data_IF_036042894701
#
_entry.id   IF_036042894701
#
_cell.length_a   1.000
_cell.length_b   1.000
_cell.length_c   1.000
_cell.angle_alpha   90.00
_cell.angle_beta   90.00
_cell.angle_gamma   90.00
#
_symmetry.space_group_name_H-M   'P 1'
#
loop_
_entity.id
_entity.type
_entity.pdbx_description
1 polymer ?
#
# COMPACT_ATOMS: atom_id res chain seq x y z
N UNK A 1 2.33 -15.27 18.07
CA UNK A 1 1.24 -13.91 17.64
C UNK A 1 1.47 -14.32 16.32
N UNK A 2 0.47 -14.80 15.66
CA UNK A 2 0.39 -14.63 14.09
C UNK A 2 0.48 -13.35 13.05
N UNK A 3 0.91 -13.08 12.13
CA UNK A 3 1.00 -12.09 11.07
C UNK A 3 -0.59 -11.92 10.67
N UNK A 4 -0.66 -10.69 9.93
CA UNK A 4 -1.42 -10.51 9.14
C UNK A 4 -1.21 -9.18 8.34
N UNK A 5 -1.91 -9.61 6.31
CA UNK A 5 -1.43 -8.49 6.14
C UNK A 5 -2.52 -7.75 5.70
N UNK A 6 -2.38 -6.61 5.99
CA UNK A 6 -3.32 -4.85 5.79
C UNK A 6 -3.58 -4.65 4.78
N UNK A 7 -4.78 -4.98 4.01
CA UNK A 7 -4.86 -3.60 3.02
C UNK A 7 -5.10 -2.26 3.13
N UNK A 8 -4.55 -1.32 2.97
CA UNK A 8 -5.12 0.12 3.89
C UNK A 8 -5.87 0.93 2.46
N UNK A 9 -7.14 1.89 2.72
CA UNK A 9 -7.31 2.71 1.71
C UNK A 9 -6.54 4.08 2.15
N UNK A 10 -5.56 4.83 1.50
CA UNK A 10 -5.33 6.35 1.94
C UNK A 10 -6.35 6.81 0.39
N UNK A 11 -6.77 8.05 1.07
CA UNK A 11 -7.24 9.13 0.33
C UNK A 11 -6.31 10.46 0.40
N UNK A 12 -5.97 11.29 -0.87
CA UNK A 12 -5.47 12.23 -1.15
C UNK A 12 -6.50 13.61 -1.22
N UNK A 13 -6.41 14.42 -0.41
CA UNK A 13 -7.39 15.51 -0.02
C UNK A 13 -6.46 16.67 -0.12
N UNK A 14 -6.61 17.63 -1.50
CA UNK A 14 -6.78 19.07 -1.63
C UNK A 14 -6.95 19.93 -0.70
N UNK A 15 -6.28 20.92 -0.07
CA UNK A 15 -6.92 22.05 0.58
C UNK A 15 -7.96 21.93 1.59
N UNK A 16 -7.81 20.91 2.08
CA UNK A 16 -8.70 19.77 2.81
C UNK A 16 -10.25 19.53 2.61
N UNK A 17 -10.38 19.70 1.06
CA UNK A 17 -11.38 19.30 0.27
C UNK A 17 -12.22 17.51 0.24
N UNK A 18 -13.36 17.67 0.31
CA UNK A 18 -14.14 16.18 0.39
C UNK A 18 -14.37 16.12 -0.67
N UNK A 19 -13.46 14.27 -1.16
CA UNK A 19 -13.64 14.21 -2.35
C UNK A 19 -15.34 13.49 -2.87
N UNK A 20 -16.06 14.48 -3.81
CA UNK A 20 -16.87 14.37 -4.13
C UNK A 20 -17.70 13.86 -5.11
N UNK A 21 -16.25 13.41 -6.31
CA UNK A 21 -15.97 12.59 -7.59
C UNK A 21 -14.78 11.84 -7.75
N UNK A 22 -13.87 12.38 -7.77
CA UNK A 22 -12.65 11.62 -8.30
C UNK A 22 -11.58 12.09 -7.13
N UNK A 23 -10.82 11.36 -6.39
CA UNK A 23 -9.98 12.04 -5.78
C UNK A 23 -8.49 10.62 -6.44
N UNK A 24 -7.25 11.29 -6.01
CA UNK A 24 -6.40 10.23 -6.01
C UNK A 24 -6.66 9.24 -5.13
N UNK A 25 -6.63 8.31 -4.79
CA UNK A 25 -6.35 6.97 -3.68
C UNK A 25 -4.78 5.68 -3.96
N UNK A 26 -4.67 5.64 -2.68
CA UNK A 26 -3.42 4.97 -2.31
C UNK A 26 -3.87 3.33 -1.87
N UNK A 27 -3.65 2.12 -2.20
CA UNK A 27 -3.66 1.26 -1.49
C UNK A 27 -2.27 0.27 -0.73
N UNK A 28 -2.15 0.59 0.08
CA UNK A 28 -0.67 0.12 0.95
C UNK A 28 -1.18 -0.96 1.31
N UNK A 29 -0.01 -1.97 1.38
CA UNK A 29 -0.19 -3.59 2.23
C UNK A 29 1.25 -3.15 3.19
N UNK A 30 0.75 -3.52 4.58
CA UNK A 30 1.18 -3.76 5.54
C UNK A 30 1.13 -4.80 6.59
N UNK A 31 2.57 -5.52 7.54
CA UNK A 31 2.16 -6.52 7.96
C UNK A 31 2.12 -5.98 9.26
N UNK A 32 1.15 -6.90 10.07
CA UNK A 32 0.65 -6.65 11.36
C UNK A 32 1.15 -8.16 12.68
N UNK A 33 0.90 -7.86 13.83
CA UNK A 33 0.83 -8.94 14.61
C UNK A 33 0.45 -9.25 15.25
N UNK A 34 -1.28 -10.11 15.36
CA UNK A 34 -2.28 -9.84 16.22
C UNK A 34 -2.25 -11.38 16.54
N UNK A 35 -3.43 -11.57 17.50
CA UNK A 35 -3.72 -13.15 17.85
C UNK A 35 -5.35 -13.35 17.09
N UNK A 36 -5.79 -11.62 16.82
CA UNK A 36 -7.54 -12.06 16.66
C UNK A 36 -7.75 -11.23 15.15
N UNK A 37 -9.07 -11.54 14.50
CA UNK A 37 -8.92 -10.21 13.60
C UNK A 37 -8.76 -8.97 13.72
N UNK A 38 -9.58 -9.15 14.86
CA UNK A 38 -10.36 -7.35 15.66
C UNK A 38 -8.89 -6.93 16.28
N UNK A 39 -8.05 -7.60 16.47
CA UNK A 39 -6.73 -7.03 17.23
C UNK A 39 -5.59 -6.40 16.00
N UNK A 40 -5.99 -7.51 15.20
CA UNK A 40 -5.06 -6.61 13.35
C UNK A 40 -6.28 -5.82 12.78
N UNK A 41 -7.03 -5.49 12.93
CA UNK A 41 -7.72 -4.51 12.52
C UNK A 41 -7.23 -3.12 13.38
N UNK A 42 -7.23 -2.99 14.67
CA UNK A 42 -7.09 -2.11 15.47
C UNK A 42 -5.42 -1.60 15.39
N UNK A 43 -4.64 -2.62 15.02
CA UNK A 43 -3.31 -2.24 14.77
C UNK A 43 -3.16 -1.82 13.36
N UNK A 44 -3.98 -2.22 12.56
CA UNK A 44 -3.61 -1.31 11.23
C UNK A 44 -4.13 -0.42 11.43
N UNK A 45 -5.37 -0.28 11.90
CA UNK A 45 -6.02 1.27 12.30
C UNK A 45 -4.89 2.23 12.47
N UNK A 46 -3.76 1.69 13.65
CA UNK A 46 -2.90 2.57 14.63
C UNK A 46 -2.13 3.25 13.31
N UNK A 47 -1.52 1.66 12.44
CA UNK A 47 -0.78 1.90 11.75
C UNK A 47 -0.74 3.19 10.60
N UNK A 48 -1.88 2.54 9.82
CA UNK A 48 -2.63 4.03 9.11
C UNK A 48 -2.88 5.39 9.09
N UNK A 49 -2.67 5.24 10.57
CA UNK A 49 -2.83 6.86 11.20
C UNK A 49 -1.85 7.48 11.39
N UNK A 50 -0.63 6.71 11.67
CA UNK A 50 0.71 6.86 11.88
C UNK A 50 1.40 7.50 10.46
N UNK A 51 1.27 6.44 9.41
CA UNK A 51 1.46 7.14 7.86
C UNK A 51 0.66 8.50 7.46
N UNK A 52 -0.25 8.72 8.10
CA UNK A 52 -0.86 9.79 7.20
C UNK A 52 0.18 11.34 7.07
N UNK A 53 0.35 11.88 6.00
CA UNK A 53 1.12 12.66 5.19
C UNK A 53 0.86 14.04 4.72
N UNK A 54 1.04 15.28 5.16
CA UNK A 54 0.20 16.59 4.65
C UNK A 54 1.65 17.16 4.47
N UNK A 55 1.69 17.92 2.89
CA UNK A 55 2.55 18.48 2.34
C UNK A 55 1.86 19.53 1.01
N UNK A 56 2.86 20.59 0.72
CA UNK A 56 2.44 21.72 0.22
C UNK A 56 2.75 20.74 -1.26
N UNK A 57 2.03 20.74 -2.34
CA UNK A 57 2.40 20.42 -3.42
C UNK A 57 2.70 21.57 -4.28
N UNK A 58 3.11 21.40 -6.15
CA UNK A 58 4.29 22.06 -6.13
C UNK A 58 3.05 23.38 -6.59
N UNK A 59 1.86 23.55 -6.95
CA UNK A 59 0.81 24.52 -7.07
C UNK A 59 1.03 25.16 -5.59
N UNK A 60 1.18 25.10 -4.62
CA UNK A 60 1.40 25.97 -3.64
C UNK A 60 -0.11 25.36 -2.52
N UNK A 61 -0.97 23.84 -3.29
CA UNK A 61 -2.02 23.90 -2.10
C UNK A 61 -1.17 22.35 -1.48
N UNK A 62 -2.50 22.78 0.06
CA UNK A 62 -1.83 21.76 0.91
C UNK A 62 -2.82 20.16 0.67
N UNK A 63 -1.51 19.30 0.59
CA UNK A 63 -2.11 17.80 0.05
C UNK A 63 -2.08 17.24 1.69
N UNK A 64 -3.26 16.08 1.59
CA UNK A 64 -3.30 15.54 3.11
C UNK A 64 -3.91 14.16 2.64
N UNK A 65 -2.73 13.17 3.20
CA UNK A 65 -3.29 11.71 3.07
C UNK A 65 -3.82 11.18 3.48
N UNK A 66 -4.90 10.89 4.23
CA UNK A 66 -5.67 10.17 5.10
C UNK A 66 -6.50 8.92 5.00
N UNK A 67 -6.53 8.10 6.11
CA UNK A 67 -6.96 6.79 6.01
C UNK A 67 -8.03 6.76 5.73
N UNK A 68 -8.81 6.06 4.95
CA UNK A 68 -10.17 6.04 4.59
C UNK A 68 -10.76 4.26 5.12
N UNK A 69 -10.17 3.43 5.02
CA UNK A 69 -10.21 1.49 5.37
C UNK A 69 -9.32 0.90 5.29
N UNK A 70 -10.12 0.39 6.43
CA UNK A 70 -8.98 -1.05 6.31
C UNK A 70 -9.57 -1.74 5.84
N UNK A 71 -9.17 -2.45 4.29
CA UNK A 71 -10.08 -2.86 3.39
C UNK A 71 -10.12 -4.07 3.48
N UNK A 72 -8.84 -4.99 4.38
CA UNK A 72 -8.98 -6.50 4.00
C UNK A 72 -7.61 -6.60 5.16
N UNK A 73 -7.89 -7.83 5.49
CA UNK A 73 -6.98 -8.77 6.24
C UNK A 73 -7.16 -9.83 6.00
N UNK A 74 -5.99 -10.30 5.81
CA UNK A 74 -5.46 -11.96 5.28
C UNK A 74 -4.33 -12.40 6.29
N UNK A 75 -5.29 -13.27 7.23
CA UNK A 75 -3.66 -13.82 8.34
C UNK A 75 -2.64 -14.89 7.52
N UNK A 76 -1.38 -14.42 7.43
CA UNK A 76 -0.36 -15.11 6.97
C UNK A 76 0.64 -15.90 8.55
N UNK A 77 0.27 -16.21 9.44
CA UNK A 77 0.51 -17.13 10.06
C UNK A 77 1.74 -16.87 10.63
N UNK A 78 2.69 -17.85 11.08
CA UNK A 78 3.79 -17.08 12.18
C UNK A 78 5.20 -17.20 11.27
N UNK A 79 4.78 -18.17 9.77
CA UNK A 79 6.37 -18.02 9.41
C UNK A 79 5.83 -17.31 7.71
N UNK A 80 6.67 -15.88 7.59
CA UNK A 80 6.62 -15.29 6.44
C UNK A 80 7.08 -14.94 5.11
N UNK A 81 8.77 -16.19 5.59
CA UNK A 81 9.01 -15.88 3.89
C UNK A 81 8.78 -17.01 2.97
N UNK A 82 8.52 -16.61 1.45
CA UNK A 82 7.60 -17.17 0.76
C UNK A 82 6.10 -17.02 0.91
N UNK A 83 5.21 -16.46 1.59
CA UNK A 83 4.33 -15.82 1.84
C UNK A 83 3.49 -15.03 1.11
N UNK A 84 2.54 -14.89 0.18
CA UNK A 84 1.87 -14.40 -0.38
C UNK A 84 1.07 -13.13 0.31
N UNK A 85 1.69 -11.86 0.18
CA UNK A 85 0.84 -11.02 0.86
C UNK A 85 0.24 -10.07 0.03
N UNK A 86 -0.11 -10.59 -1.26
CA UNK A 86 -1.40 -9.39 -1.90
C UNK A 86 -1.13 -10.27 -3.27
N UNK A 87 -2.04 -9.73 -4.10
CA UNK A 87 -1.84 -10.25 -5.41
C UNK A 87 -2.77 -9.18 -6.52
N UNK A 88 -2.31 -8.95 -7.28
CA UNK A 88 -2.88 -8.01 -8.64
C UNK A 88 -3.33 -8.52 -9.43
N UNK A 89 -4.67 -8.52 -10.62
CA UNK A 89 -5.15 -9.08 -11.81
C UNK A 89 -5.11 -8.02 -12.69
N UNK A 90 -4.15 -8.86 -14.02
CA UNK A 90 -4.09 -7.37 -14.96
C UNK A 90 -4.20 -8.03 -16.44
N UNK A 91 -4.23 -7.60 -17.03
CA UNK A 91 -4.44 -8.80 -18.50
C UNK A 91 -3.47 -7.88 -19.42
N UNK A 92 -2.03 -8.40 -19.99
CA UNK A 92 -1.23 -8.25 -21.09
C UNK A 92 -1.38 -9.16 -22.17
N UNK A 93 -0.95 -8.49 -23.25
CA UNK A 93 -0.88 -8.83 -24.65
C UNK A 93 0.29 -9.06 -25.19
N UNK A 94 0.95 -9.77 -26.07
CA UNK A 94 1.97 -10.35 -26.22
C UNK A 94 2.03 -11.01 -27.58
N UNK A 95 2.68 -9.93 -28.60
CA UNK A 95 2.29 -10.38 -30.05
C UNK A 95 3.96 -11.04 -30.46
N UNK A 96 4.36 -11.87 -29.68
CA UNK A 96 5.34 -12.24 -29.76
C UNK A 96 5.58 -13.78 -29.08
N UNK A 97 6.15 -15.06 -29.31
CA UNK A 97 5.88 -15.91 -28.18
C UNK A 97 6.58 -15.02 -26.98
N UNK A 98 6.21 -15.71 -25.58
CA UNK A 98 6.92 -15.43 -24.40
C UNK A 98 8.29 -16.61 -23.85
N UNK A 99 8.99 -15.77 -23.60
CA UNK A 99 10.28 -16.61 -22.77
C UNK A 99 9.99 -16.23 -21.57
N UNK A 100 10.52 -17.74 -20.91
CA UNK A 100 10.06 -18.18 -19.29
C UNK A 100 11.35 -17.71 -18.59
N UNK A 101 12.09 -17.35 -19.10
CA UNK A 101 13.73 -17.53 -18.45
C UNK A 101 13.55 -16.14 -17.47
N UNK A 102 13.51 -16.44 -15.90
CA UNK A 102 13.62 -15.86 -15.28
C UNK A 102 14.69 -15.39 -14.48
N UNK A 103 15.33 -14.72 -14.22
CA UNK A 103 16.17 -14.46 -13.84
C UNK A 103 16.27 -12.25 -13.38
N UNK A 104 17.34 -12.21 -12.44
CA UNK A 104 17.47 -11.04 -11.38
C UNK A 104 18.05 -9.92 -12.96
N UNK A 105 17.53 -8.72 -13.20
CA UNK A 105 17.51 -7.65 -13.88
C UNK A 105 17.08 -6.98 -13.13
N UNK A 106 18.23 -5.44 -12.83
CA UNK A 106 18.22 -4.49 -12.00
C UNK A 106 17.05 -3.50 -12.92
N UNK A 107 17.01 -3.64 -14.39
CA UNK A 107 16.38 -2.67 -15.25
C UNK A 107 14.85 -3.30 -14.96
N UNK A 108 14.60 -4.32 -15.23
CA UNK A 108 13.14 -5.00 -14.96
C UNK A 108 12.43 -5.34 -13.35
N UNK A 109 13.52 -5.90 -12.85
CA UNK A 109 13.28 -6.16 -11.31
C UNK A 109 13.90 -5.20 -10.75
N UNK A 110 12.98 -3.74 -10.42
CA UNK A 110 13.13 -2.46 -10.04
C UNK A 110 13.71 -2.71 -8.53
N UNK A 111 14.79 -2.74 -7.75
CA UNK A 111 14.85 -3.35 -5.65
C UNK A 111 14.72 -1.10 -6.34
N UNK A 112 14.09 -0.94 -4.65
CA UNK A 112 14.34 0.46 -4.52
C UNK A 112 14.04 0.23 -3.00
N UNK A 113 14.51 1.56 -2.29
CA UNK A 113 14.51 1.48 -0.85
C UNK A 113 13.81 2.66 -0.16
N UNK A 114 12.79 3.44 -1.22
CA UNK A 114 12.39 4.53 -0.86
C UNK A 114 11.31 4.67 -0.20
N UNK A 115 10.89 5.38 0.80
CA UNK A 115 9.63 5.11 1.22
C UNK A 115 8.70 6.94 1.14
N UNK A 116 7.38 6.67 1.37
CA UNK A 116 6.30 7.50 1.50
C UNK A 116 7.15 8.98 1.75
N UNK A 117 7.78 8.79 3.03
CA UNK A 117 8.56 10.11 3.70
C UNK A 117 9.47 10.96 2.47
N UNK A 118 10.14 10.22 1.79
CA UNK A 118 10.76 11.00 0.69
C UNK A 118 10.14 11.49 -0.16
N UNK A 119 8.32 11.57 -0.10
CA UNK A 119 8.05 12.78 -1.31
C UNK A 119 8.14 13.80 -0.39
N UNK A 120 7.76 14.02 0.45
CA UNK A 120 7.86 15.19 1.56
C UNK A 120 8.93 16.13 0.81
N UNK A 121 9.59 15.78 0.56
CA UNK A 121 10.99 16.99 0.29
C UNK A 121 11.15 17.52 -0.95
#
# INVERSE_FOLDING_TARGET
>A
MPYFCARLLFLSLVDDGRPISDCTCEYSFFIVAADTFKDAFEEAVSVGNREQLDYLNCDGNQVRWVLKAVEELRELGTELSGIEVGSLFDRQRFDEPVSFDVTFDPTATKPTTWTRKQLET
#
